data_IF_085618162110
#
_entry.id   IF_085618162110
#
_cell.length_a   1.000
_cell.length_b   1.000
_cell.length_c   1.000
_cell.angle_alpha   90.00
_cell.angle_beta   90.00
_cell.angle_gamma   90.00
#
_symmetry.space_group_name_H-M   'P 1'
#
loop_
_entity.id
_entity.type
_entity.pdbx_description
1 polymer ?
#
# COMPACT_ATOMS: atom_id res chain seq x y z
N UNK A 1 -32.93 -14.48 -8.26
CA UNK A 1 -31.84 -14.09 -7.02
C UNK A 1 -30.99 -13.31 -7.38
N UNK A 2 -30.86 -12.08 -6.66
CA UNK A 2 -29.94 -10.95 -6.81
C UNK A 2 -28.36 -11.24 -6.64
N UNK A 3 -27.68 -10.62 -6.97
CA UNK A 3 -26.48 -11.43 -6.98
C UNK A 3 -25.86 -11.36 -5.62
N UNK A 4 -26.44 -10.22 -4.85
CA UNK A 4 -25.98 -10.23 -3.02
C UNK A 4 -26.58 -11.55 -2.26
N UNK A 5 -28.04 -12.10 -3.10
CA UNK A 5 -28.04 -13.40 -2.10
C UNK A 5 -27.45 -15.00 -2.96
N UNK A 6 -26.99 -14.60 -4.26
CA UNK A 6 -26.32 -15.69 -4.65
C UNK A 6 -24.99 -16.16 -3.67
N UNK A 7 -24.16 -14.56 -3.31
CA UNK A 7 -22.78 -15.01 -2.85
C UNK A 7 -23.48 -14.89 -1.08
N UNK A 8 -24.20 -14.84 -0.33
CA UNK A 8 -24.56 -15.27 0.69
C UNK A 8 -25.11 -16.93 1.02
N UNK A 9 -25.89 -17.29 -0.56
CA UNK A 9 -25.83 -18.77 -0.17
C UNK A 9 -24.65 -20.02 -0.45
N UNK A 10 -23.70 -19.08 -1.55
CA UNK A 10 -22.52 -19.69 -1.44
C UNK A 10 -21.72 -19.64 -0.36
N UNK A 11 -21.77 -18.39 0.75
CA UNK A 11 -21.05 -18.57 2.20
C UNK A 11 -21.65 -19.24 2.93
N UNK A 12 -22.33 -19.40 3.18
CA UNK A 12 -23.27 -20.30 4.10
C UNK A 12 -22.81 -21.51 3.63
N UNK A 13 -23.13 -21.97 2.63
CA UNK A 13 -22.81 -23.41 2.13
C UNK A 13 -21.23 -23.73 2.13
N UNK A 14 -20.80 -22.96 2.07
CA UNK A 14 -18.91 -22.78 2.51
C UNK A 14 -18.65 -23.38 3.99
N UNK A 15 -19.71 -22.21 4.54
CA UNK A 15 -19.23 -22.93 6.35
C UNK A 15 -19.31 -24.03 6.78
N UNK A 16 -20.59 -24.25 6.00
CA UNK A 16 -20.70 -25.44 6.50
C UNK A 16 -19.72 -26.83 6.24
N UNK A 17 -19.35 -26.45 4.76
CA UNK A 17 -18.29 -27.28 4.37
C UNK A 17 -16.90 -27.66 5.47
N UNK A 18 -16.35 -26.24 6.02
CA UNK A 18 -15.72 -25.89 6.60
C UNK A 18 -15.89 -26.39 8.03
N UNK A 19 -16.73 -26.46 8.67
CA UNK A 19 -16.89 -26.51 9.94
C UNK A 19 -17.05 -27.99 10.02
N UNK A 20 -17.58 -28.60 8.51
CA UNK A 20 -17.35 -30.30 9.28
C UNK A 20 -15.52 -30.69 9.36
N UNK A 21 -15.25 -29.89 8.91
CA UNK A 21 -13.35 -30.10 9.18
C UNK A 21 -12.72 -29.99 10.05
N UNK A 22 -13.91 -29.04 11.31
CA UNK A 22 -13.26 -28.43 12.41
C UNK A 22 -13.31 -27.34 11.94
N UNK A 23 -12.95 -26.29 11.26
CA UNK A 23 -12.82 -24.98 11.00
C UNK A 23 -14.18 -23.86 10.97
N UNK A 24 -13.94 -23.04 11.80
CA UNK A 24 -14.47 -22.00 12.62
C UNK A 24 -14.41 -20.68 11.70
N UNK A 25 -15.37 -20.56 10.36
CA UNK A 25 -14.71 -19.75 9.45
C UNK A 25 -15.16 -18.24 9.77
N UNK A 26 -15.81 -17.74 11.14
CA UNK A 26 -16.03 -16.91 11.29
C UNK A 26 -15.01 -16.34 12.08
N UNK A 27 -14.35 -17.20 12.77
CA UNK A 27 -13.49 -16.79 13.76
C UNK A 27 -11.86 -16.91 12.71
N UNK A 28 -12.21 -17.34 11.45
CA UNK A 28 -11.04 -17.25 10.78
C UNK A 28 -11.16 -15.57 10.01
N UNK A 29 -12.02 -15.44 9.86
CA UNK A 29 -12.42 -13.72 9.45
C UNK A 29 -12.20 -13.11 10.21
N UNK A 30 -12.43 -13.29 11.65
CA UNK A 30 -11.86 -12.01 12.64
C UNK A 30 -10.53 -11.91 12.80
N UNK A 31 -9.79 -12.77 12.51
CA UNK A 31 -8.64 -13.19 12.68
C UNK A 31 -7.78 -12.62 11.08
N UNK A 32 -8.29 -12.68 10.18
CA UNK A 32 -7.83 -12.12 8.76
C UNK A 32 -8.28 -10.50 8.86
N UNK A 33 -8.99 -9.75 9.46
CA UNK A 33 -8.99 -8.63 10.21
C UNK A 33 -8.05 -7.63 10.62
N UNK A 34 -7.27 -8.50 11.32
CA UNK A 34 -6.35 -8.36 12.07
C UNK A 34 -5.17 -8.66 11.89
N UNK A 35 -4.63 -8.59 10.90
CA UNK A 35 -3.24 -9.08 9.88
C UNK A 35 -2.98 -7.95 9.11
N UNK A 36 -2.62 -7.08 9.54
CA UNK A 36 -2.62 -5.52 7.95
C UNK A 36 -1.08 -6.11 7.26
N UNK A 37 -1.40 -5.85 5.73
CA UNK A 37 -0.43 -6.15 5.37
C UNK A 37 0.57 -4.99 4.77
N UNK A 38 1.51 -4.67 4.69
CA UNK A 38 1.96 -3.58 4.38
C UNK A 38 2.32 -3.72 2.70
N UNK A 39 1.73 -2.66 2.39
CA UNK A 39 2.28 -1.88 0.89
C UNK A 39 3.24 -1.89 0.35
N UNK A 40 4.08 -1.90 -0.75
CA UNK A 40 5.35 -0.82 -0.90
C UNK A 40 5.27 0.26 -1.70
N UNK A 41 5.76 1.06 -1.32
CA UNK A 41 5.55 2.79 -1.68
C UNK A 41 5.87 2.09 -3.26
N UNK A 42 6.61 1.66 -3.47
CA UNK A 42 7.76 1.73 -4.96
C UNK A 42 6.51 1.31 -6.23
N UNK A 43 6.15 0.52 -6.03
CA UNK A 43 4.67 -0.06 -7.37
C UNK A 43 4.34 1.15 -8.25
N UNK A 44 3.90 2.16 -7.17
CA UNK A 44 2.86 3.46 -7.95
C UNK A 44 4.14 4.56 -8.43
N UNK A 45 5.40 4.16 -9.01
CA UNK A 45 6.58 4.85 -10.14
C UNK A 45 7.61 4.44 -10.15
N UNK A 46 7.60 3.06 -10.34
CA UNK A 46 8.69 2.00 -11.27
C UNK A 46 9.70 2.41 -9.70
N UNK A 47 9.54 2.98 -8.93
CA UNK A 47 10.96 2.71 -8.01
C UNK A 47 11.71 4.15 -8.17
N UNK A 48 10.86 5.16 -8.90
CA UNK A 48 11.60 6.79 -9.32
C UNK A 48 11.50 7.32 -7.85
N UNK A 49 11.25 7.00 -6.88
CA UNK A 49 11.29 8.00 -5.81
C UNK A 49 11.04 9.61 -6.09
N UNK A 50 11.26 10.63 -5.12
CA UNK A 50 11.22 12.15 -5.28
C UNK A 50 12.64 12.65 -4.99
N UNK A 51 13.32 12.13 -4.78
CA UNK A 51 15.06 12.76 -4.03
C UNK A 51 15.57 13.80 -5.15
N UNK A 52 14.88 13.56 -6.30
CA UNK A 52 15.38 13.82 -7.49
C UNK A 52 14.68 13.89 -8.64
N UNK A 53 14.40 15.23 -9.64
CA UNK A 53 13.29 15.90 -10.22
C UNK A 53 13.96 14.31 -11.58
N UNK A 54 12.95 13.91 -11.81
CA UNK A 54 13.63 12.75 -13.34
C UNK A 54 14.61 11.52 -12.53
N UNK A 55 14.53 11.05 -11.14
CA UNK A 55 15.23 9.98 -11.08
C UNK A 55 15.25 9.08 -11.88
N UNK A 56 15.71 8.38 -12.15
CA UNK A 56 15.73 6.83 -12.84
C UNK A 56 16.46 6.04 -11.95
N UNK A 57 15.69 4.99 -11.90
CA UNK A 57 16.45 3.34 -11.60
C UNK A 57 18.12 3.45 -12.44
N UNK A 58 19.10 3.55 -10.92
CA UNK A 58 19.94 3.60 -11.97
C UNK A 58 20.81 2.99 -10.90
N UNK A 59 20.89 1.53 -11.11
CA UNK A 59 22.39 0.79 -10.48
C UNK A 59 22.05 0.44 -9.51
N UNK A 60 20.99 -0.89 -9.36
CA UNK A 60 21.19 -1.70 -7.92
C UNK A 60 20.73 -3.00 -8.38
N UNK A 61 20.95 -3.39 -9.66
CA UNK A 61 20.70 -5.01 -10.16
C UNK A 61 19.22 -5.29 -10.17
N UNK A 62 18.26 -3.91 -10.10
CA UNK A 62 16.85 -4.36 -10.00
C UNK A 62 16.23 -3.44 -11.60
N UNK A 63 15.22 -4.00 -11.68
CA UNK A 63 14.34 -3.30 -12.75
C UNK A 63 12.92 -3.43 -12.87
N UNK A 64 11.87 -2.21 -12.81
CA UNK A 64 11.09 -2.27 -13.48
C UNK A 64 10.90 -2.24 -14.86
N UNK A 65 10.31 -3.08 -15.45
CA UNK A 65 9.75 -3.38 -16.94
C UNK A 65 8.68 -3.20 -17.24
N UNK A 66 8.42 -2.83 -18.63
CA UNK A 66 7.20 -2.00 -19.29
C UNK A 66 6.84 -0.43 -19.19
N UNK A 67 6.38 -0.25 -20.24
CA UNK A 67 5.87 1.11 -20.35
C UNK A 67 4.60 1.42 -19.93
N UNK A 68 3.89 0.77 -19.28
CA UNK A 68 2.21 1.07 -19.22
C UNK A 68 2.34 2.21 -18.40
N UNK A 69 1.48 3.46 -18.99
CA UNK A 69 1.47 5.11 -18.72
C UNK A 69 0.78 5.19 -17.27
N UNK A 70 1.05 6.66 -16.75
CA UNK A 70 0.25 6.44 -15.13
C UNK A 70 0.62 6.33 -14.47
N UNK A 71 2.09 6.30 -14.12
CA UNK A 71 2.75 6.05 -12.99
C UNK A 71 2.77 7.73 -11.99
N UNK A 72 2.56 7.69 -10.94
CA UNK A 72 3.20 8.32 -10.27
C UNK A 72 4.13 9.19 -10.54
N UNK A 73 4.16 10.66 -10.54
CA UNK A 73 5.47 11.69 -10.67
C UNK A 73 5.64 12.95 -9.53
N UNK A 74 4.79 12.83 -8.67
CA UNK A 74 4.91 13.20 -7.43
C UNK A 74 4.08 12.82 -6.18
N UNK A 75 4.54 12.90 -5.18
CA UNK A 75 3.83 12.62 -3.56
C UNK A 75 2.65 12.90 -3.68
N UNK A 76 1.37 13.75 -4.17
CA UNK A 76 0.46 14.17 -4.29
C UNK A 76 -0.28 12.41 -5.13
N UNK A 77 -0.13 12.35 -6.22
CA UNK A 77 -0.51 11.57 -7.47
C UNK A 77 -0.06 9.90 -6.41
N UNK A 78 1.14 9.81 -5.90
CA UNK A 78 1.62 8.73 -4.96
C UNK A 78 0.31 8.64 -4.02
N UNK A 79 -0.44 9.29 -4.01
CA UNK A 79 -0.93 8.86 -2.19
C UNK A 79 -2.20 9.13 -3.14
N UNK A 80 -3.02 9.54 -3.87
CA UNK A 80 -4.08 9.35 -4.91
C UNK A 80 -3.71 7.95 -5.37
N UNK A 81 -3.20 7.35 -5.85
CA UNK A 81 -2.81 6.03 -6.25
C UNK A 81 -2.77 4.83 -4.96
N UNK A 82 -2.30 4.97 -3.91
CA UNK A 82 -2.27 4.40 -2.68
C UNK A 82 -3.98 4.45 -1.95
N UNK A 83 -4.27 5.41 -1.99
CA UNK A 83 -5.77 5.57 -1.87
C UNK A 83 -6.59 4.72 -2.76
N UNK A 84 -6.54 4.91 -3.99
CA UNK A 84 -7.66 4.04 -4.74
C UNK A 84 -7.65 2.66 -4.61
N UNK A 85 -5.59 2.31 -4.29
CA UNK A 85 -5.44 0.83 -4.22
C UNK A 85 -6.18 0.32 -2.90
N UNK A 86 -5.99 0.88 -1.73
CA UNK A 86 -6.69 1.05 -0.26
C UNK A 86 -8.06 0.95 -0.35
N UNK A 87 -8.89 1.70 -1.02
CA UNK A 87 -10.29 1.88 -1.10
C UNK A 87 -10.20 0.43 -1.91
N UNK A 88 -9.74 -0.60 -2.35
CA UNK A 88 -10.35 -1.58 -3.44
C UNK A 88 -9.47 -2.87 -2.50
N UNK A 89 -8.98 -2.83 -1.76
CA UNK A 89 -8.23 -3.73 -0.63
C UNK A 89 -9.38 -4.25 1.14
N UNK A 90 -9.31 -5.50 1.39
CA UNK A 90 -10.44 -5.18 1.88
C UNK A 90 -9.27 -4.96 3.64
N UNK A 91 -10.08 -4.69 4.77
CA UNK A 91 -9.04 -4.25 6.56
C UNK A 91 -8.38 -3.33 5.88
N UNK A 92 -7.64 -2.96 7.11
CA UNK A 92 -6.73 -2.19 7.14
C UNK A 92 -5.61 -2.47 6.82
N UNK A 93 -4.69 -1.62 5.72
CA UNK A 93 -3.33 -1.69 5.76
C UNK A 93 -1.93 -0.99 6.40
N UNK A 94 -0.80 -0.87 5.71
CA UNK A 94 0.28 -0.22 6.22
C UNK A 94 1.01 0.21 4.94
N UNK A 95 1.70 1.29 5.30
CA UNK A 95 2.51 1.92 4.16
C UNK A 95 4.09 1.26 4.48
N UNK A 96 5.25 0.72 3.75
CA UNK A 96 6.11 0.17 3.44
C UNK A 96 6.98 1.50 2.71
N UNK A 97 8.12 2.81 3.27
CA UNK A 97 8.20 3.50 2.62
C UNK A 97 9.65 3.89 2.61
N UNK A 98 10.51 3.60 1.03
CA UNK A 98 11.66 4.32 0.94
C UNK A 98 12.27 5.55 1.34
N UNK A 99 13.26 5.60 1.68
CA UNK A 99 13.95 6.74 2.11
C UNK A 99 13.84 7.12 0.95
N UNK A 100 14.23 7.14 -0.35
CA UNK A 100 13.71 8.30 -1.38
C UNK A 100 12.76 8.82 -2.16
N UNK A 101 11.66 8.37 -1.23
CA UNK A 101 10.17 9.06 -1.37
C UNK A 101 9.97 10.19 -0.26
N UNK A 102 11.05 10.83 0.57
CA UNK A 102 11.45 11.97 0.95
C UNK A 102 10.32 13.02 0.68
N UNK A 103 9.58 13.72 1.72
CA UNK A 103 9.47 15.10 0.56
C UNK A 103 10.39 16.07 1.08
N UNK A 104 11.18 16.45 -0.30
CA UNK A 104 12.21 16.80 0.18
C UNK A 104 11.82 18.31 -0.57
N UNK A 105 10.42 19.06 -0.61
CA UNK A 105 10.00 20.64 -1.15
C UNK A 105 10.90 20.85 -2.11
N UNK A 106 11.45 20.04 -3.15
CA UNK A 106 12.27 20.63 -4.18
C UNK A 106 13.88 20.47 -3.52
N UNK A 107 14.17 20.78 -2.72
CA UNK A 107 15.28 20.82 -2.20
C UNK A 107 16.27 19.24 -2.34
N UNK A 108 17.26 19.76 -2.85
CA UNK A 108 18.29 18.65 -2.80
C UNK A 108 19.48 17.93 -1.29
N UNK A 109 19.05 16.79 -0.80
CA UNK A 109 19.52 16.49 0.26
C UNK A 109 20.12 14.62 -0.04
N UNK A 110 21.38 15.00 0.62
CA UNK A 110 22.14 13.69 1.20
C UNK A 110 21.43 12.51 1.73
N UNK A 111 21.68 11.58 1.29
CA UNK A 111 20.64 10.60 1.94
C UNK A 111 21.30 10.22 3.48
N UNK A 112 22.32 10.50 3.92
CA UNK A 112 23.12 11.02 5.30
C UNK A 112 22.78 11.71 6.40
N UNK A 113 21.68 12.51 5.36
CA UNK A 113 21.46 14.07 6.16
C UNK A 113 19.74 14.26 6.39
N UNK A 114 19.15 12.96 6.06
CA UNK A 114 17.77 12.82 5.85
C UNK A 114 17.59 12.73 7.63
N UNK A 115 16.36 13.68 7.35
CA UNK A 115 15.67 13.67 9.17
C UNK A 115 13.91 13.38 9.05
N UNK A 116 13.99 13.30 10.02
CA UNK A 116 12.09 13.08 10.27
C UNK A 116 11.60 14.20 9.71
N UNK A 117 11.95 15.45 9.89
CA UNK A 117 10.87 16.12 9.08
C UNK A 117 10.39 16.45 7.58
N UNK A 118 11.69 15.60 6.83
CA UNK A 118 11.52 14.94 5.19
C UNK A 118 10.36 13.92 5.22
N UNK A 119 9.58 13.39 6.02
CA UNK A 119 8.62 12.55 6.00
C UNK A 119 7.27 12.71 7.27
N UNK A 120 7.73 14.10 7.80
CA UNK A 120 6.63 14.06 7.98
C UNK A 120 5.25 14.57 7.56
N UNK A 121 5.33 14.95 6.17
CA UNK A 121 4.16 14.82 5.14
C UNK A 121 3.30 13.16 5.12
N UNK A 122 4.31 12.66 4.86
CA UNK A 122 3.91 11.01 5.36
C UNK A 122 3.40 10.69 6.37
N UNK A 123 3.66 10.85 7.51
CA UNK A 123 3.29 10.63 8.55
C UNK A 123 2.01 10.89 9.24
N UNK A 124 1.86 12.35 8.94
CA UNK A 124 0.87 12.84 8.67
C UNK A 124 -0.51 12.55 8.02
N UNK A 125 -0.09 11.81 6.87
CA UNK A 125 -1.08 11.32 5.84
C UNK A 125 -1.41 10.28 5.98
N UNK A 126 -0.78 9.41 6.39
CA UNK A 126 -0.65 8.22 7.22
C UNK A 126 -1.71 7.67 8.88
N UNK A 127 -1.46 8.90 9.04
CA UNK A 127 -2.53 9.12 10.53
C UNK A 127 -3.75 9.63 10.40
N UNK A 128 -4.26 10.25 8.71
CA UNK A 128 -5.30 10.73 8.45
C UNK A 128 -6.06 9.30 8.01
N UNK A 129 -5.21 8.62 7.13
CA UNK A 129 -5.48 7.01 6.74
C UNK A 129 -5.98 6.50 7.54
N UNK A 130 -5.39 6.62 8.93
CA UNK A 130 -5.31 5.62 9.85
C UNK A 130 -4.84 4.24 10.20
N UNK A 131 -3.68 4.48 8.98
CA UNK A 131 -3.25 3.24 8.67
C UNK A 131 -1.54 3.82 9.42
N UNK A 132 -0.72 2.57 9.67
CA UNK A 132 0.67 2.44 10.05
C UNK A 132 1.31 2.73 8.95
N UNK A 133 2.87 3.16 9.20
CA UNK A 133 3.92 3.23 8.27
C UNK A 133 5.14 2.55 8.96
N UNK A 134 5.88 1.81 7.90
CA UNK A 134 7.10 1.32 8.24
C UNK A 134 7.83 1.78 7.15
N UNK A 135 9.79 1.39 7.66
CA UNK A 135 10.74 2.81 7.11
C UNK A 135 11.81 1.59 6.82
#
# INVERSE_FOLDING_TARGET
>A
MSQSESIKKAFEAAKEQYAAMGVDVEAAMDQLDKFPISLHCWQADDVGGFETPNSSLSGGGIQATGNYPGKATNISEHRMDLEKAMSLIPGKQRLNLHAIYGDFQGELVDRDQIELKHFQSWIDWAKDQGIGMDF
#
